data_IF_586373214201
#
_entry.id   IF_586373214201
#
_cell.length_a   1.000
_cell.length_b   1.000
_cell.length_c   1.000
_cell.angle_alpha   90.00
_cell.angle_beta   90.00
_cell.angle_gamma   90.00
#
_symmetry.space_group_name_H-M   'P 1'
#
loop_
_entity.id
_entity.type
_entity.pdbx_description
1 polymer ?
#
# COMPACT_ATOMS: atom_id res chain seq x y z
N UNK A 1 2.59 16.11 21.84
CA UNK A 1 1.73 15.66 20.56
C UNK A 1 1.83 15.94 19.33
N UNK A 2 1.92 15.10 18.38
CA UNK A 2 2.41 15.41 16.89
C UNK A 2 1.74 16.00 16.03
N UNK A 3 1.60 16.92 15.43
CA UNK A 3 0.74 17.96 14.99
C UNK A 3 0.95 18.24 13.25
N UNK A 4 1.89 17.12 12.53
CA UNK A 4 2.27 16.62 11.49
C UNK A 4 0.99 16.32 11.15
N UNK A 5 0.22 16.69 9.74
CA UNK A 5 -0.57 16.09 9.23
C UNK A 5 -0.02 14.80 8.06
N UNK A 6 1.51 14.61 7.74
CA UNK A 6 1.78 13.60 7.33
C UNK A 6 3.09 13.62 8.40
N UNK A 7 2.53 12.44 9.32
CA UNK A 7 4.11 11.98 9.94
C UNK A 7 4.40 10.49 9.18
N UNK A 8 5.90 10.94 9.00
CA UNK A 8 6.66 9.82 8.69
C UNK A 8 6.88 8.20 9.37
N UNK A 9 7.02 8.62 10.77
CA UNK A 9 7.15 7.55 11.61
C UNK A 9 6.15 7.46 12.87
N UNK A 10 5.82 8.54 13.67
CA UNK A 10 4.79 8.78 14.59
C UNK A 10 3.85 9.51 14.65
N UNK A 11 2.75 8.86 15.02
CA UNK A 11 1.71 9.53 15.13
C UNK A 11 1.06 9.82 16.64
N UNK A 12 -0.06 10.29 16.78
CA UNK A 12 -0.25 10.40 18.39
C UNK A 12 -1.05 8.84 17.83
N UNK A 13 -0.78 8.55 19.58
CA UNK A 13 -1.81 6.96 19.75
C UNK A 13 -3.48 7.03 19.42
N UNK A 14 -3.54 6.26 18.74
CA UNK A 14 -4.73 6.26 17.78
C UNK A 14 -5.23 4.80 17.35
N UNK A 15 -6.69 4.19 16.87
CA UNK A 15 -6.39 3.37 16.41
C UNK A 15 -8.29 3.12 16.34
N UNK A 16 -8.38 2.16 15.82
CA UNK A 16 -9.80 1.30 15.90
C UNK A 16 -11.07 1.30 17.02
N UNK A 17 -10.41 1.23 18.12
CA UNK A 17 -11.27 2.08 19.61
C UNK A 17 -11.94 3.11 19.47
N UNK A 18 -11.24 4.46 18.89
CA UNK A 18 -12.04 5.79 18.80
C UNK A 18 -12.74 5.73 17.31
N UNK A 19 -12.26 5.23 16.46
CA UNK A 19 -12.57 5.77 15.34
C UNK A 19 -13.67 4.40 14.93
N UNK A 20 -13.52 3.25 15.37
CA UNK A 20 -14.67 2.08 15.24
C UNK A 20 -14.01 1.66 14.15
N UNK A 21 -15.30 0.25 13.16
CA UNK A 21 -14.28 -0.76 12.27
C UNK A 21 -14.45 0.06 10.88
N UNK A 22 -14.87 1.55 10.91
CA UNK A 22 -14.96 2.21 9.09
C UNK A 22 -13.75 2.21 8.44
N UNK A 23 -12.86 2.60 9.26
CA UNK A 23 -11.69 2.75 8.17
C UNK A 23 -11.28 1.51 7.65
N UNK A 24 -11.16 0.20 8.35
CA UNK A 24 -11.46 -0.63 8.04
C UNK A 24 -11.67 -1.12 6.64
N UNK A 25 -13.25 -0.92 6.59
CA UNK A 25 -13.93 -0.85 5.38
C UNK A 25 -13.26 0.39 4.63
N UNK A 26 -13.06 1.46 4.64
CA UNK A 26 -12.91 2.22 3.75
C UNK A 26 -11.00 1.99 2.82
N UNK A 27 -10.32 1.63 4.18
CA UNK A 27 -8.77 1.12 3.30
C UNK A 27 -9.35 -0.17 2.51
N UNK A 28 -10.02 -0.50 3.11
CA UNK A 28 -10.32 -1.91 2.29
C UNK A 28 -10.75 -1.62 0.63
N UNK A 29 -11.71 -1.23 0.60
CA UNK A 29 -12.57 -0.98 -0.76
C UNK A 29 -11.48 -0.03 -1.37
N UNK A 30 -10.84 1.16 -1.15
CA UNK A 30 -9.67 2.08 -1.14
C UNK A 30 -8.75 0.73 -2.61
N UNK A 31 -7.98 -0.33 -1.24
CA UNK A 31 -7.25 -1.09 -2.00
C UNK A 31 -7.86 -2.11 -3.18
N UNK A 32 -8.96 -2.41 -3.09
CA UNK A 32 -9.59 -3.12 -3.99
C UNK A 32 -9.86 -2.63 -5.31
N UNK A 33 -10.13 -1.04 -5.51
CA UNK A 33 -10.75 0.00 -6.53
C UNK A 33 -9.18 0.33 -6.69
N UNK A 34 -8.64 1.26 -6.23
CA UNK A 34 -7.64 2.20 -6.02
C UNK A 34 -6.43 1.55 -7.31
N UNK A 35 -5.96 0.25 -6.83
CA UNK A 35 -4.83 -0.05 -7.35
C UNK A 35 -5.33 -0.95 -8.84
N UNK A 36 -6.33 -1.68 -8.74
CA UNK A 36 -6.62 -1.54 -10.31
C UNK A 36 -7.13 -0.86 -11.31
N UNK A 37 -7.40 0.42 -10.66
CA UNK A 37 -7.23 1.72 -11.39
C UNK A 37 -5.99 2.19 -11.97
N UNK A 38 -5.15 2.10 -11.17
CA UNK A 38 -3.80 2.70 -11.45
C UNK A 38 -3.09 1.24 -12.17
N UNK A 39 -3.20 -0.06 -11.73
CA UNK A 39 -2.61 -0.76 -12.91
C UNK A 39 -3.14 -0.58 -14.39
N UNK A 40 -4.55 0.01 -14.18
CA UNK A 40 -4.93 -0.56 -16.06
C UNK A 40 -4.46 1.41 -16.64
N UNK A 41 -4.26 2.22 -15.61
CA UNK A 41 -3.79 3.25 -16.50
C UNK A 41 -2.24 3.31 -16.78
N UNK A 42 -1.17 2.49 -15.93
CA UNK A 42 0.15 1.83 -16.41
C UNK A 42 -0.08 1.16 -17.25
N UNK A 43 -0.35 -0.40 -17.56
CA UNK A 43 -0.94 -1.10 -18.46
C UNK A 43 -0.87 -0.05 -19.77
N UNK A 44 -2.02 0.70 -19.73
CA UNK A 44 -2.58 1.46 -21.01
C UNK A 44 -1.29 2.15 -21.05
N UNK A 45 -1.24 3.26 -20.58
CA UNK A 45 0.36 4.19 -20.89
C UNK A 45 1.48 3.27 -21.32
N UNK A 46 1.90 2.31 -20.20
CA UNK A 46 3.32 1.62 -21.00
C UNK A 46 2.86 0.43 -22.43
N UNK A 47 1.60 0.33 -22.82
CA UNK A 47 1.36 -0.07 -24.12
C UNK A 47 1.20 1.07 -25.04
N UNK A 48 1.40 2.52 -25.07
CA UNK A 48 1.56 3.13 -25.66
C UNK A 48 2.66 3.70 -26.44
N UNK A 49 3.73 3.45 -25.33
CA UNK A 49 5.13 3.32 -26.20
C UNK A 49 5.72 1.94 -26.85
N UNK A 50 5.86 1.98 -27.86
CA UNK A 50 6.71 0.74 -28.45
C UNK A 50 7.95 0.81 -27.96
N UNK A 51 7.78 -0.17 -27.07
CA UNK A 51 9.23 -0.64 -26.25
C UNK A 51 10.03 -1.63 -27.66
N UNK A 52 11.59 -0.86 -28.20
CA UNK A 52 12.40 -1.40 -29.03
C UNK A 52 12.69 -3.08 -28.38
N UNK A 53 12.41 -3.95 -29.01
CA UNK A 53 13.23 -5.21 -28.32
C UNK A 53 14.83 -4.64 -28.14
N UNK A 54 15.07 -4.57 -26.87
CA UNK A 54 16.66 -4.62 -26.04
C UNK A 54 17.13 -5.99 -25.81
N UNK A 55 18.13 -5.96 -26.45
CA UNK A 55 18.83 -7.59 -26.29
C UNK A 55 18.67 -8.68 -24.91
N UNK A 56 18.60 -7.72 -24.17
CA UNK A 56 18.16 -8.26 -22.65
C UNK A 56 16.38 -7.64 -22.06
N UNK A 57 15.58 -8.69 -22.42
CA UNK A 57 13.79 -8.23 -21.91
C UNK A 57 13.86 -7.91 -20.37
N UNK A 58 14.72 -8.63 -19.76
CA UNK A 58 15.07 -8.53 -17.83
C UNK A 58 15.44 -7.21 -17.77
N UNK A 59 15.96 -6.30 -18.56
CA UNK A 59 17.03 -5.34 -17.69
C UNK A 59 16.25 -3.98 -18.50
N UNK A 60 14.98 -4.24 -18.93
CA UNK A 60 14.09 -2.98 -19.58
C UNK A 60 13.26 -2.55 -18.16
N UNK A 61 13.58 -0.95 -17.90
CA UNK A 61 12.73 -0.64 -16.56
C UNK A 61 11.28 -0.32 -17.26
N UNK A 62 10.70 -0.07 -18.36
CA UNK A 62 9.07 -0.11 -19.50
C UNK A 62 9.03 -1.61 -18.74
N UNK A 63 9.00 -2.70 -19.26
CA UNK A 63 8.63 -3.83 -18.62
C UNK A 63 8.84 -3.98 -17.46
N UNK A 64 9.72 -3.82 -16.59
CA UNK A 64 9.41 -3.86 -14.78
C UNK A 64 7.96 -2.80 -14.58
N UNK A 65 7.74 -2.06 -15.24
CA UNK A 65 7.08 -0.87 -14.57
C UNK A 65 5.48 -1.53 -15.07
N UNK A 66 5.22 -1.88 -16.44
CA UNK A 66 3.77 -3.14 -17.16
C UNK A 66 3.79 -4.23 -16.14
N UNK A 67 4.58 -4.74 -15.93
CA UNK A 67 4.60 -5.90 -14.83
C UNK A 67 4.00 -5.33 -13.44
N UNK A 68 4.51 -4.59 -12.89
CA UNK A 68 3.65 -4.06 -11.76
C UNK A 68 2.54 -3.39 -12.07
N UNK A 69 1.87 -2.75 -13.25
CA UNK A 69 0.70 -2.80 -13.38
C UNK A 69 -0.06 -3.81 -13.73
N UNK A 70 0.30 -4.97 -14.51
CA UNK A 70 -0.31 -6.24 -14.47
C UNK A 70 -0.58 -6.76 -13.08
N UNK A 71 0.56 -6.58 -12.29
CA UNK A 71 0.04 -7.44 -11.22
C UNK A 71 -0.74 -6.27 -10.18
N UNK A 72 -0.97 -4.96 -10.43
CA UNK A 72 -2.17 -4.09 -9.62
C UNK A 72 -3.43 -4.57 -10.32
N UNK A 73 -3.72 -5.03 -11.31
CA UNK A 73 -4.24 -5.43 -12.19
C UNK A 73 -5.10 -6.33 -11.39
N UNK A 74 -3.97 -7.57 -11.13
CA UNK A 74 -4.64 -8.52 -10.80
C UNK A 74 -4.71 -8.96 -8.97
N UNK A 75 -4.07 -7.82 -8.13
CA UNK A 75 -3.93 -7.22 -6.86
C UNK A 75 -5.97 -7.79 -6.25
N UNK A 76 -6.80 -7.71 -6.77
CA UNK A 76 -7.39 -7.93 -6.03
C UNK A 76 -7.97 -9.81 -5.29
N UNK A 77 -7.38 -10.33 -6.53
CA UNK A 77 -7.65 -11.43 -6.38
C UNK A 77 -6.38 -12.39 -5.27
N UNK A 78 -5.54 -11.73 -5.29
CA UNK A 78 -4.15 -12.13 -4.42
C UNK A 78 -4.42 -11.55 -2.65
N UNK A 79 -5.48 -10.54 -2.57
CA UNK A 79 -5.18 -9.16 -1.90
C UNK A 79 -6.29 -9.70 -0.50
N UNK A 80 -6.91 -11.11 -0.87
CA UNK A 80 -7.94 -10.99 0.30
C UNK A 80 -7.07 -11.78 1.39
N UNK A 81 -6.36 -12.25 1.17
CA UNK A 81 -5.33 -13.31 2.56
C UNK A 81 -3.92 -12.30 3.43
N UNK A 82 -4.09 -11.47 2.34
CA UNK A 82 -3.03 -10.47 3.43
C UNK A 82 -3.73 -9.47 3.82
N UNK A 83 -4.71 -9.27 3.31
CA UNK A 83 -5.88 -8.12 4.24
C UNK A 83 -6.18 -8.76 5.96
N UNK A 84 -6.33 -10.00 5.59
CA UNK A 84 -6.54 -10.64 6.88
C UNK A 84 -5.54 -10.72 8.18
N UNK A 85 -4.59 -10.52 8.01
CA UNK A 85 -3.31 -10.38 8.83
C UNK A 85 -2.84 -8.89 8.70
N UNK A 86 -2.83 -8.22 7.55
CA UNK A 86 -2.75 -6.71 7.75
C UNK A 86 -3.26 -5.91 8.39
N UNK A 87 -4.87 -6.19 8.66
CA UNK A 87 -5.64 -5.17 9.58
C UNK A 87 -5.39 -4.73 10.55
N UNK A 88 -5.13 -6.32 11.14
CA UNK A 88 -4.69 -6.47 12.68
C UNK A 88 -3.55 -5.69 13.03
N UNK A 89 -2.10 -6.15 12.17
CA UNK A 89 -1.22 -5.58 12.58
C UNK A 89 -1.01 -3.97 12.41
N UNK A 90 -2.03 -3.15 11.35
CA UNK A 90 -2.09 -1.89 11.27
C UNK A 90 -2.53 -1.68 12.85
N UNK A 91 -3.98 -2.26 12.60
CA UNK A 91 -4.20 -1.57 13.86
C UNK A 91 -3.41 -1.65 15.24
N UNK A 92 -2.64 -2.52 15.39
CA UNK A 92 -1.87 -2.80 16.88
C UNK A 92 -0.73 -1.29 16.59
N UNK A 93 -0.28 -1.65 15.41
CA UNK A 93 0.94 -0.06 14.89
C UNK A 93 0.06 1.39 15.76
N UNK A 94 -0.99 1.63 14.90
CA UNK A 94 -1.93 2.56 14.94
C UNK A 94 -1.99 2.66 16.64
N UNK A 95 -2.41 2.04 17.49
CA UNK A 95 -2.61 1.93 18.60
C UNK A 95 -1.40 2.22 19.67
N UNK A 96 0.02 2.07 18.94
CA UNK A 96 1.25 2.46 19.55
C UNK A 96 1.77 3.70 19.27
N UNK A 97 0.77 4.38 18.18
CA UNK A 97 1.82 5.66 17.49
C UNK A 97 2.04 5.38 16.29
N UNK A 98 2.62 4.21 15.86
CA UNK A 98 3.42 4.18 14.88
C UNK A 98 2.18 3.62 13.40
N UNK A 99 1.79 4.80 13.25
CA UNK A 99 1.39 4.85 11.41
C UNK A 99 1.12 5.67 10.93
N UNK A 100 2.51 5.99 10.98
CA UNK A 100 3.10 7.52 9.85
C UNK A 100 3.08 6.56 8.56
N UNK A 101 3.04 7.41 7.46
CA UNK A 101 3.27 6.91 5.99
C UNK A 101 4.75 6.02 5.92
N UNK A 102 6.14 6.27 6.14
CA UNK A 102 7.27 5.70 6.38
C UNK A 102 7.11 3.70 6.90
N UNK A 103 6.23 3.85 7.95
CA UNK A 103 5.31 2.81 8.57
C UNK A 103 4.99 2.14 7.39
N UNK A 104 3.75 2.68 7.10
CA UNK A 104 2.94 1.90 5.62
C UNK A 104 4.07 1.45 4.34
N UNK A 105 5.11 2.47 4.42
CA UNK A 105 5.79 2.06 3.00
C UNK A 105 6.98 0.52 3.61
N UNK A 106 7.09 0.50 4.35
CA UNK A 106 7.93 -0.66 5.02
C UNK A 106 7.23 -1.69 5.09
N UNK A 107 6.46 -1.26 5.70
CA UNK A 107 5.40 -2.96 5.88
C UNK A 107 4.91 -3.29 4.78
N UNK A 108 4.71 -2.35 4.30
CA UNK A 108 4.13 -2.85 2.35
C UNK A 108 5.14 -3.44 1.55
N UNK A 109 6.44 -3.14 1.99
CA UNK A 109 7.78 -3.36 1.20
C UNK A 109 8.15 -5.08 1.55
N UNK A 110 7.65 -4.93 2.89
CA UNK A 110 8.50 -5.98 3.55
C UNK A 110 7.20 -7.19 3.10
N UNK A 111 6.09 -6.83 3.28
CA UNK A 111 4.98 -7.84 2.98
C UNK A 111 4.81 -8.29 1.72
N UNK A 112 5.82 -7.79 0.42
CA UNK A 112 5.28 -7.86 -0.79
C UNK A 112 6.36 -8.72 -0.90
N UNK A 113 7.95 -8.34 -0.31
CA UNK A 113 9.00 -9.31 -0.53
C UNK A 113 8.79 -10.74 0.24
N UNK A 114 7.86 -10.75 1.42
CA UNK A 114 7.87 -12.11 2.10
C UNK A 114 6.50 -12.89 0.79
N UNK A 115 6.24 -12.57 0.74
CA UNK A 115 5.17 -12.81 -0.25
C UNK A 115 5.95 -13.53 -1.26
N UNK A 116 6.60 -12.50 -1.63
CA UNK A 116 7.19 -13.04 -3.22
C UNK A 116 8.71 -14.10 -2.46
N UNK A 117 8.90 -14.00 -1.37
CA UNK A 117 9.86 -14.95 -1.05
C UNK A 117 9.06 -16.69 -1.20
N UNK A 118 8.36 -16.33 0.06
CA UNK A 118 7.35 -17.38 -0.24
C UNK A 118 6.59 -18.37 -1.36
N UNK A 119 6.50 -17.59 -2.74
CA UNK A 119 6.35 -18.05 -3.62
C UNK A 119 7.43 -18.40 -4.62
N UNK A 120 8.32 -17.90 -4.39
CA UNK A 120 9.57 -18.23 -4.75
C UNK A 120 10.41 -19.56 -4.55
N UNK A 121 10.21 -20.11 -3.06
CA UNK A 121 10.84 -20.96 -2.44
C UNK A 121 12.30 -20.14 -1.78
N UNK A 122 12.10 -18.94 -1.20
CA UNK A 122 12.54 -18.02 -0.14
C UNK A 122 13.85 -17.94 -1.04
N UNK A 123 14.12 -18.00 -2.63
CA UNK A 123 15.27 -17.27 -3.48
C UNK A 123 15.07 -15.77 -3.90
N UNK A 124 15.98 -15.33 -3.43
CA UNK A 124 16.36 -13.50 -4.02
C UNK A 124 15.97 -13.60 -5.76
N UNK A 125 15.06 -12.36 -5.90
CA UNK A 125 14.44 -12.66 -7.63
C UNK A 125 14.47 -10.98 -7.74
N UNK A 126 14.60 -10.65 -9.04
CA UNK A 126 13.95 -9.39 -9.18
C UNK A 126 12.45 -9.22 -9.28
N UNK A 127 11.66 -10.01 -9.40
CA UNK A 127 10.42 -10.47 -9.03
C UNK A 127 9.90 -10.16 -7.59
N UNK A 128 10.66 -10.34 -6.61
CA UNK A 128 10.64 -10.26 -5.19
C UNK A 128 10.50 -9.03 -5.04
N UNK A 129 11.53 -8.01 -6.05
CA UNK A 129 11.71 -6.91 -5.55
C UNK A 129 10.33 -6.05 -6.28
N UNK A 130 9.74 -6.45 -7.43
CA UNK A 130 8.66 -5.72 -8.18
C UNK A 130 7.29 -6.07 -7.24
N UNK A 131 7.52 -7.03 -6.62
CA UNK A 131 6.15 -7.47 -5.89
C UNK A 131 6.07 -6.69 -4.47
N UNK A 132 7.39 -6.50 -4.00
CA UNK A 132 7.70 -5.19 -2.89
C UNK A 132 6.79 -4.19 -3.49
N UNK A 133 7.55 -3.60 -4.31
CA UNK A 133 6.93 -2.58 -4.53
C UNK A 133 5.30 -2.35 -4.88
N UNK A 134 5.12 -3.41 -5.48
CA UNK A 134 3.55 -3.72 -5.64
C UNK A 134 2.56 -3.29 -4.19
N UNK A 135 3.57 -4.31 -2.93
CA UNK A 135 3.38 -3.73 -1.66
C UNK A 135 2.88 -2.91 -1.10
N UNK A 136 4.17 -1.85 -1.34
CA UNK A 136 3.91 -0.14 -1.19
C UNK A 136 3.16 0.69 -1.77
N UNK A 137 2.53 -0.14 -3.29
CA UNK A 137 1.84 0.93 -3.52
C UNK A 137 0.04 0.71 -2.83
N UNK A 138 0.17 -0.55 -2.61
CA UNK A 138 -1.05 -0.96 -1.84
C UNK A 138 -0.93 -0.36 -0.54
N UNK A 139 0.28 -0.56 0.20
CA UNK A 139 0.04 -0.10 1.33
C UNK A 139 -0.40 1.68 1.81
N UNK A 140 0.45 2.26 0.77
CA UNK A 140 0.48 4.21 0.65
C UNK A 140 -1.08 4.05 0.13
N UNK A 141 -1.60 3.48 -0.36
CA UNK A 141 -3.61 3.46 -0.75
C UNK A 141 -4.16 3.54 0.21
N UNK A 142 -4.12 2.39 0.72
CA UNK A 142 -4.58 1.86 2.41
C UNK A 142 -4.41 3.20 3.07
N UNK A 143 -3.10 3.33 3.34
CA UNK A 143 -3.01 4.63 4.61
C UNK A 143 -3.47 5.84 4.24
N UNK A 144 -3.17 6.32 3.08
CA UNK A 144 -4.01 7.52 2.35
C UNK A 144 -5.51 7.65 2.46
N UNK A 145 -5.84 6.44 1.83
CA UNK A 145 -7.95 6.07 2.06
C UNK A 145 -8.23 6.73 3.73
N UNK A 146 -7.19 5.52 4.39
CA UNK A 146 -7.62 6.06 6.06
C UNK A 146 -7.14 7.51 6.59
N UNK A 147 -6.19 8.16 5.88
CA UNK A 147 -5.88 9.35 6.66
C UNK A 147 -7.01 10.44 5.83
N UNK A 148 -7.21 10.52 4.97
CA UNK A 148 -8.35 11.65 4.28
C UNK A 148 -9.56 11.04 4.73
N UNK A 149 -10.36 9.90 4.80
CA UNK A 149 -11.39 9.57 5.28
C UNK A 149 -11.76 9.68 7.07
N UNK A 150 -10.60 9.02 7.91
CA UNK A 150 -10.51 8.90 9.19
C UNK A 150 -9.63 9.55 9.90
N UNK A 151 -9.45 10.72 9.90
CA UNK A 151 -8.10 11.38 10.30
C UNK A 151 -7.86 11.21 11.71
N UNK A 152 -8.68 10.39 12.79
CA UNK A 152 -8.94 10.09 13.81
C UNK A 152 -8.59 8.95 14.63
N UNK A 153 -8.29 8.10 13.29
CA UNK A 153 -8.20 6.48 13.41
C UNK A 153 -6.29 6.39 13.24
N UNK A 154 -5.58 7.49 13.07
CA UNK A 154 -4.53 7.50 13.22
C UNK A 154 -3.62 8.89 13.59
N UNK A 155 -4.92 9.31 14.47
CA UNK A 155 -4.17 10.23 15.72
C UNK A 155 -4.17 11.86 15.26
N UNK A 156 -4.77 11.79 13.92
CA UNK A 156 -5.04 14.15 13.95
C UNK A 156 -6.23 14.11 14.25
N UNK A 157 -5.87 14.79 15.25
CA UNK A 157 -6.85 15.48 16.31
C UNK A 157 -8.34 16.40 14.83
N UNK A 158 -9.02 16.23 14.60
CA UNK A 158 -9.98 17.24 13.98
C UNK A 158 -10.32 18.95 14.79
N UNK A 159 -9.84 19.91 13.98
CA UNK A 159 -9.64 20.81 14.75
C UNK A 159 -11.52 21.09 15.17
N UNK A 160 -11.64 20.93 16.38
CA UNK A 160 -12.95 21.25 16.44
C UNK A 160 -13.29 23.15 15.42
N UNK A 161 -14.41 23.20 14.80
CA UNK A 161 -15.01 24.23 14.28
C UNK A 161 -14.67 25.14 15.25
N UNK A 162 -14.17 26.41 15.17
CA UNK A 162 -14.24 27.44 16.02
C UNK A 162 -16.12 27.82 16.60
N UNK A 163 -16.33 27.61 17.99
CA UNK A 163 -17.58 28.02 17.97
C UNK A 163 -17.31 29.09 18.98
#
# INVERSE_FOLDING_TARGET
>A
MITSRYPVWRTNPAGFRVAGHLPILTGTLAVLIGPVILGTIIVGLTGLFTVPITEDPQASPVLAIETIGILLVASPLVSWCGLLAAIPLSAFAAARGFAGWGVAVLGGFLTGLLAALVMNGFAPSQEAIVIGCVGVTLAVVYWGAIRFVHPTAIGVGLKAPLS
#
